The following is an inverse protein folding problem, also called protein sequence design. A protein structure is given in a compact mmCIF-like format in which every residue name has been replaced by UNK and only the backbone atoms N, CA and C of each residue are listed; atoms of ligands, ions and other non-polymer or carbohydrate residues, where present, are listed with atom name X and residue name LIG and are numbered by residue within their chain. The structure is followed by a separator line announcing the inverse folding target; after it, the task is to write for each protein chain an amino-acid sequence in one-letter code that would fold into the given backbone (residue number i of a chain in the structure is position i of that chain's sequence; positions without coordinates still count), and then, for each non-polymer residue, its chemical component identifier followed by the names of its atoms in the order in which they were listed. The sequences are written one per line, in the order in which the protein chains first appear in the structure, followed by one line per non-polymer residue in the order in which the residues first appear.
data_IF_324552040788
#
_entry.id   IF_324552040788
#
_cell.length_a   1.000
_cell.length_b   1.000
_cell.length_c   1.000
_cell.angle_alpha   90.00
_cell.angle_beta   90.00
_cell.angle_gamma   90.00
#
_symmetry.space_group_name_H-M   'P 1'
#
loop_
_entity.id
_entity.type
_entity.pdbx_description
1 polymer ?
#
# COMPACT_ATOMS: atom_id res chain seq x y z
N UNK A 1 7.31 -20.80 -64.38
CA UNK A 1 7.60 -19.16 -63.81
C UNK A 1 8.38 -19.15 -62.92
N UNK A 2 9.60 -18.39 -63.33
CA UNK A 2 10.80 -19.26 -62.94
C UNK A 2 10.99 -18.03 -61.45
N UNK A 3 12.15 -19.04 -60.44
CA UNK A 3 13.44 -18.44 -59.94
C UNK A 3 14.14 -16.39 -59.90
N UNK A 4 14.70 -16.38 -58.71
CA UNK A 4 15.56 -15.82 -58.70
C UNK A 4 15.52 -14.52 -58.02
N UNK A 5 16.25 -13.50 -57.37
CA UNK A 5 17.17 -13.15 -56.49
C UNK A 5 17.69 -12.42 -55.45
N UNK A 6 18.50 -12.96 -54.37
CA UNK A 6 19.36 -12.01 -53.51
C UNK A 6 20.55 -10.69 -53.81
N UNK A 7 20.63 -9.96 -54.44
CA UNK A 7 21.54 -8.99 -54.26
C UNK A 7 21.67 -7.92 -53.05
N UNK A 8 22.73 -8.20 -52.63
CA UNK A 8 24.15 -7.27 -52.06
C UNK A 8 23.87 -6.03 -52.52
N UNK A 9 23.80 -4.92 -52.32
CA UNK A 9 24.12 -3.42 -52.19
C UNK A 9 24.91 -3.41 -51.06
N UNK A 10 26.31 -3.03 -50.98
CA UNK A 10 26.67 -2.64 -49.98
C UNK A 10 27.08 -1.07 -50.44
N UNK A 11 27.13 -0.27 -49.05
CA UNK A 11 27.72 1.20 -49.42
C UNK A 11 28.14 1.80 -48.14
N UNK A 12 29.43 1.89 -48.01
CA UNK A 12 30.44 2.53 -47.33
C UNK A 12 29.71 3.98 -46.56
N UNK A 13 29.52 4.27 -45.39
CA UNK A 13 29.46 5.89 -45.06
C UNK A 13 30.15 6.11 -44.01
N UNK A 14 31.35 6.67 -43.87
CA UNK A 14 31.93 6.25 -42.50
C UNK A 14 31.51 7.70 -41.87
N UNK A 15 30.97 7.94 -41.00
CA UNK A 15 30.75 9.39 -40.35
C UNK A 15 31.55 9.30 -38.77
N UNK A 16 32.11 9.93 -37.90
CA UNK A 16 33.04 10.30 -36.85
C UNK A 16 31.77 10.14 -35.85
N UNK A 17 32.42 9.80 -34.76
CA UNK A 17 32.55 10.21 -33.05
C UNK A 17 32.06 11.02 -32.53
N UNK A 18 30.58 10.63 -31.74
CA UNK A 18 30.44 11.06 -30.10
C UNK A 18 30.28 9.86 -29.42
N UNK A 19 31.04 9.78 -28.67
CA UNK A 19 30.94 8.81 -27.80
C UNK A 19 30.35 9.66 -26.52
N UNK A 20 29.30 9.19 -25.53
CA UNK A 20 28.78 9.78 -23.91
C UNK A 20 29.75 9.19 -23.12
N UNK A 21 30.63 9.83 -22.44
CA UNK A 21 31.44 9.57 -21.22
C UNK A 21 30.44 9.44 -19.86
N UNK A 22 30.31 8.36 -19.23
CA UNK A 22 29.56 8.03 -18.22
C UNK A 22 30.79 9.21 -16.96
N UNK A 23 30.03 9.76 -16.37
CA UNK A 23 31.08 10.43 -15.21
C UNK A 23 30.24 9.69 -13.70
N UNK A 24 30.97 9.33 -12.76
CA UNK A 24 30.71 8.59 -11.98
C UNK A 24 30.33 9.68 -10.71
N UNK A 25 29.75 9.21 -9.66
CA UNK A 25 29.28 9.84 -8.55
C UNK A 25 30.16 10.63 -7.87
N UNK A 26 29.84 12.05 -7.19
CA UNK A 26 30.59 12.90 -6.64
C UNK A 26 29.76 13.32 -5.61
N UNK A 27 30.03 13.18 -4.87
CA UNK A 27 29.76 13.46 -2.67
C UNK A 27 28.59 14.75 -2.98
N UNK A 28 27.90 13.81 -1.74
CA UNK A 28 26.72 15.12 -0.79
C UNK A 28 27.32 16.61 -0.54
N UNK A 29 26.49 18.02 -1.07
CA UNK A 29 26.84 18.83 -0.48
C UNK A 29 25.64 19.27 1.02
N UNK A 30 26.14 19.11 2.03
CA UNK A 30 25.61 20.06 3.21
C UNK A 30 25.46 21.66 2.56
N UNK A 31 23.96 21.68 1.95
CA UNK A 31 23.42 23.07 2.12
C UNK A 31 23.30 23.55 3.44
N UNK A 32 24.68 24.17 3.94
CA UNK A 32 24.65 25.41 4.81
C UNK A 32 23.23 26.25 4.81
N UNK A 33 22.78 26.02 6.11
CA UNK A 33 21.98 27.48 6.89
C UNK A 33 22.64 28.73 6.31
N UNK A 34 22.12 29.64 5.47
CA UNK A 34 22.03 30.53 5.05
C UNK A 34 21.90 31.48 6.18
N UNK A 35 23.09 32.44 7.17
CA UNK A 35 22.89 33.27 7.84
C UNK A 35 22.19 34.89 7.09
N UNK A 36 21.34 34.85 7.92
CA UNK A 36 20.53 36.64 7.32
C UNK A 36 21.41 37.56 7.86
N UNK A 37 22.03 38.05 6.88
CA UNK A 37 22.52 39.72 6.84
C UNK A 37 22.17 40.14 7.78
N UNK A 38 22.28 40.83 9.06
CA UNK A 38 22.24 41.76 9.68
C UNK A 38 22.39 43.29 9.44
N UNK A 39 21.75 43.72 8.82
CA UNK A 39 22.19 45.19 8.15
C UNK A 39 22.44 46.37 9.13
N UNK A 40 24.05 46.80 9.19
CA UNK A 40 24.09 47.64 10.14
C UNK A 40 23.52 48.60 10.35
N UNK A 41 22.85 49.04 11.71
CA UNK A 41 22.00 50.25 11.91
C UNK A 41 22.76 51.07 12.25
N UNK A 42 23.45 52.08 11.87
CA UNK A 42 24.04 53.18 13.00
C UNK A 42 22.99 54.63 11.96
N UNK A 43 22.04 54.80 12.63
CA UNK A 43 21.58 56.70 13.30
C UNK A 43 20.00 56.39 13.32
N UNK A 44 19.99 57.15 14.48
CA UNK A 44 18.80 58.29 15.74
C UNK A 44 17.54 57.73 15.03
N UNK A 45 16.91 57.48 16.18
CA UNK A 45 15.34 58.45 16.49
C UNK A 45 14.32 57.30 16.62
N UNK A 46 14.14 57.19 18.07
CA UNK A 46 12.92 56.77 18.36
C UNK A 46 12.66 55.08 18.10
N UNK A 47 12.88 54.13 19.10
CA UNK A 47 12.28 53.03 18.71
C UNK A 47 11.20 52.90 20.17
N UNK A 48 9.92 52.93 19.30
CA UNK A 48 8.55 52.36 19.89
C UNK A 48 8.56 50.95 19.68
N UNK A 49 8.48 49.64 20.51
CA UNK A 49 8.21 48.28 20.45
C UNK A 49 7.19 48.21 19.01
N UNK A 50 7.62 48.29 17.81
CA UNK A 50 6.68 48.15 16.25
C UNK A 50 6.01 46.59 17.23
N UNK A 51 4.92 46.57 17.48
CA UNK A 51 3.76 45.34 17.23
C UNK A 51 4.16 44.52 16.13
N UNK A 52 4.18 43.40 16.12
CA UNK A 52 3.84 42.81 14.78
C UNK A 52 3.00 43.46 14.07
N UNK A 53 2.92 43.10 12.57
CA UNK A 53 1.92 43.69 11.60
C UNK A 53 0.78 42.74 12.81
N UNK A 54 -0.36 43.46 12.80
CA UNK A 54 -1.71 43.09 13.43
C UNK A 54 -2.31 41.91 12.83
N UNK A 55 -1.84 40.97 10.98
CA UNK A 55 -1.92 39.87 11.04
C UNK A 55 -1.26 38.98 11.47
N UNK A 56 0.29 39.16 11.64
CA UNK A 56 1.30 38.16 12.29
C UNK A 56 0.59 37.49 13.57
N UNK A 57 0.27 38.55 14.32
CA UNK A 57 -0.51 38.31 15.56
C UNK A 57 -1.28 37.74 15.65
N UNK A 58 -2.29 37.98 14.37
CA UNK A 58 -3.62 37.35 14.45
C UNK A 58 -3.14 36.27 14.54
N UNK A 59 -2.45 35.48 13.15
CA UNK A 59 -2.30 34.00 12.75
C UNK A 59 -1.57 33.58 13.77
N UNK A 60 -0.38 34.22 14.73
CA UNK A 60 0.21 33.34 16.17
C UNK A 60 -1.20 33.05 16.86
N UNK A 61 -2.44 33.73 17.13
CA UNK A 61 -3.51 33.65 17.85
C UNK A 61 -3.97 31.96 17.38
N UNK A 62 -3.96 32.25 16.11
CA UNK A 62 -4.71 30.93 15.76
C UNK A 62 -4.12 29.67 15.64
N UNK A 63 -2.77 29.73 15.20
CA UNK A 63 -2.11 28.24 15.70
C UNK A 63 -1.77 28.20 16.87
N UNK A 64 -1.53 29.07 18.32
CA UNK A 64 -1.55 28.80 19.46
C UNK A 64 -3.07 28.23 20.00
N UNK A 65 -4.28 28.86 18.96
CA UNK A 65 -4.98 27.83 19.91
C UNK A 65 -5.27 26.29 19.28
N UNK A 66 -4.75 26.29 17.84
CA UNK A 66 -4.31 24.79 17.05
C UNK A 66 -3.96 24.09 17.75
N UNK A 67 -2.73 24.71 18.69
CA UNK A 67 -1.67 24.09 19.56
C UNK A 67 -2.59 23.29 20.66
N UNK A 68 -3.37 24.25 21.34
CA UNK A 68 -4.65 24.25 22.46
C UNK A 68 -5.29 23.31 22.16
N UNK A 69 -5.63 22.47 21.14
CA UNK A 69 -6.67 21.78 20.62
C UNK A 69 -8.26 22.53 20.49
N UNK A 70 -8.05 24.01 20.55
CA UNK A 70 -9.26 24.81 20.29
C UNK A 70 -9.22 25.52 18.79
N UNK A 71 -10.35 24.31 18.21
CA UNK A 71 -10.52 24.07 16.95
C UNK A 71 -11.33 25.10 16.41
N UNK A 72 -12.17 25.22 17.47
CA UNK A 72 -13.30 26.31 17.19
C UNK A 72 -12.46 27.19 17.04
N UNK A 73 -12.20 28.22 18.06
CA UNK A 73 -11.06 29.15 18.30
C UNK A 73 -9.96 29.46 17.07
N UNK A 74 -9.44 28.56 16.88
CA UNK A 74 -8.17 28.29 15.70
C UNK A 74 -9.34 28.69 14.34
N UNK A 75 -10.56 28.31 14.09
CA UNK A 75 -11.29 28.18 12.54
C UNK A 75 -11.96 29.82 12.74
N UNK A 76 -12.30 30.32 14.31
CA UNK A 76 -12.80 31.51 14.36
C UNK A 76 -11.59 32.94 13.68
N UNK A 77 -10.33 32.64 14.13
CA UNK A 77 -9.32 33.39 14.17
C UNK A 77 -9.32 33.44 12.57
N UNK A 78 -8.76 32.39 11.45
CA UNK A 78 -8.87 31.66 10.06
C UNK A 78 -9.99 32.90 9.38
N UNK A 79 -11.23 32.68 10.05
CA UNK A 79 -12.27 33.70 9.12
C UNK A 79 -12.27 34.97 9.24
N UNK A 80 -11.69 35.42 10.56
CA UNK A 80 -11.15 37.02 10.97
C UNK A 80 -10.23 37.56 10.43
N UNK A 81 -9.18 36.82 9.56
CA UNK A 81 -7.82 37.02 8.60
C UNK A 81 -8.42 37.74 7.25
N UNK A 82 -7.94 38.16 6.38
CA UNK A 82 -8.47 38.81 5.27
C UNK A 82 -8.14 37.60 4.19
N UNK A 83 -9.40 37.91 3.27
CA UNK A 83 -9.45 36.72 2.74
C UNK A 83 -8.63 36.86 1.86
N UNK A 84 -8.33 35.15 0.85
CA UNK A 84 -6.89 35.00 -0.11
C UNK A 84 -5.77 35.21 0.76
N UNK A 85 -5.75 35.79 1.96
CA UNK A 85 -3.95 36.32 2.18
C UNK A 85 -3.23 35.10 2.95
N UNK A 86 -1.98 34.95 2.82
CA UNK A 86 -1.03 34.42 2.99
C UNK A 86 -1.57 33.37 4.40
N UNK A 87 -1.53 34.61 5.43
CA UNK A 87 -1.47 34.39 6.74
C UNK A 87 -2.93 33.55 7.18
N UNK A 88 -4.29 33.35 6.09
CA UNK A 88 -5.44 32.67 6.49
C UNK A 88 -4.93 31.45 5.39
N UNK A 89 -4.03 31.11 4.67
CA UNK A 89 -4.06 29.90 3.59
C UNK A 89 -3.26 28.91 4.48
N UNK A 90 -2.02 29.95 5.61
CA UNK A 90 -1.46 28.89 6.33
C UNK A 90 -2.23 28.70 7.69
N UNK A 91 -2.95 29.23 7.96
CA UNK A 91 -3.77 28.88 8.95
C UNK A 91 -5.53 27.86 8.45
N UNK A 92 -5.67 27.88 7.53
CA UNK A 92 -6.67 27.07 6.50
C UNK A 92 -5.90 25.76 6.49
N UNK A 93 -5.02 25.73 6.15
CA UNK A 93 -3.73 24.70 5.60
C UNK A 93 -3.51 23.55 6.76
N UNK A 94 -3.49 24.65 8.30
CA UNK A 94 -2.71 24.10 9.69
C UNK A 94 -3.96 23.44 10.23
N UNK A 95 -4.82 23.75 10.23
CA UNK A 95 -6.19 23.39 10.48
C UNK A 95 -6.60 22.12 9.68
N UNK A 96 -6.44 21.82 8.73
CA UNK A 96 -6.76 20.82 7.93
C UNK A 96 -6.07 19.31 7.78
N UNK A 97 -4.87 20.12 8.33
CA UNK A 97 -3.79 19.38 8.38
C UNK A 97 -3.44 18.76 10.24
N UNK A 98 -4.24 19.62 10.83
CA UNK A 98 -3.79 19.03 12.80
C UNK A 98 -5.02 19.46 13.26
N UNK A 99 -6.32 19.61 12.98
CA UNK A 99 -7.29 19.69 13.59
C UNK A 99 -8.02 18.81 13.84
N UNK A 100 -7.47 17.44 13.30
CA UNK A 100 -8.07 16.21 14.05
C UNK A 100 -9.71 15.81 13.27
N UNK A 101 -10.32 15.49 14.31
CA UNK A 101 -11.82 15.05 14.19
C UNK A 101 -12.26 15.75 14.52
N UNK A 102 -12.28 17.49 14.62
CA UNK A 102 -13.41 18.30 14.77
C UNK A 102 -13.45 19.35 13.70
N UNK A 103 -12.63 18.96 12.47
CA UNK A 103 -12.50 19.36 11.12
C UNK A 103 -13.90 18.59 9.99
N UNK A 104 -14.71 20.09 9.29
CA UNK A 104 -15.24 19.19 8.68
C UNK A 104 -14.45 18.76 7.41
N UNK A 105 -15.35 17.78 6.86
CA UNK A 105 -14.76 17.43 5.42
C UNK A 105 -14.48 18.36 4.04
N UNK A 106 -15.48 19.34 3.61
CA UNK A 106 -15.60 19.88 3.48
C UNK A 106 -14.83 21.23 3.69
N UNK A 107 -14.18 21.42 4.76
CA UNK A 107 -13.39 22.52 5.04
C UNK A 107 -11.71 21.93 4.72
N UNK A 108 -11.79 20.70 4.98
CA UNK A 108 -10.08 20.67 4.48
C UNK A 108 -10.36 20.32 3.02
N UNK A 109 -11.47 20.18 2.35
CA UNK A 109 -11.50 20.05 0.59
C UNK A 109 -11.42 21.41 0.22
N UNK A 110 -11.99 22.17 0.87
CA UNK A 110 -11.53 23.79 0.40
C UNK A 110 -10.20 23.83 0.59
N UNK A 111 -9.29 23.72 1.88
CA UNK A 111 -8.11 24.28 1.87
C UNK A 111 -7.53 23.12 0.70
N UNK A 112 -7.56 22.11 0.42
CA UNK A 112 -6.96 21.63 -0.79
C UNK A 112 -7.05 22.08 -2.08
N UNK A 113 -8.06 22.95 -2.52
CA UNK A 113 -8.55 23.32 -3.60
C UNK A 113 -7.50 24.36 -3.90
N UNK A 114 -7.60 25.10 -2.98
CA UNK A 114 -7.51 26.32 -2.40
C UNK A 114 -6.06 26.43 -2.51
N UNK A 115 -4.90 25.41 -2.48
CA UNK A 115 -4.03 25.48 -1.63
C UNK A 115 -3.39 24.12 -2.64
N UNK A 116 -3.25 23.85 -3.83
CA UNK A 116 -3.28 22.75 -4.98
C UNK A 116 -1.59 22.28 -4.77
N UNK A 117 -0.89 22.59 -4.16
CA UNK A 117 0.87 22.14 -4.13
C UNK A 117 1.47 22.37 -3.50
N UNK A 118 0.68 22.26 -1.75
CA UNK A 118 1.40 22.80 -0.53
C UNK A 118 1.59 21.77 0.08
N UNK A 119 2.49 21.89 0.79
CA UNK A 119 3.29 20.07 1.85
C UNK A 119 1.82 19.53 2.04
N UNK A 120 1.99 18.09 2.39
CA UNK A 120 0.60 17.40 2.97
C UNK A 120 -0.58 17.28 2.26
N UNK A 121 -0.50 17.33 0.88
CA UNK A 121 -1.21 16.88 0.26
C UNK A 121 -2.36 15.39 0.64
N UNK A 122 -1.55 14.78 0.24
CA UNK A 122 -1.71 13.23 0.85
C UNK A 122 -2.40 12.93 2.30
N UNK A 123 -1.72 13.74 2.87
CA UNK A 123 -2.57 14.32 4.64
C UNK A 123 -3.94 14.57 4.60
N UNK A 124 -3.65 15.84 4.01
CA UNK A 124 -5.00 16.48 3.83
C UNK A 124 -6.28 15.86 3.65
N UNK A 125 -6.24 14.43 2.01
CA UNK A 125 -6.73 13.84 1.45
C UNK A 125 -6.99 12.47 2.25
N UNK A 126 -6.14 12.09 3.27
CA UNK A 126 -6.59 10.65 4.17
C UNK A 126 -7.57 11.73 5.43
N UNK A 127 -7.59 13.10 5.67
CA UNK A 127 -8.13 13.35 6.52
C UNK A 127 -9.51 14.23 6.33
N UNK A 128 -9.75 14.21 5.06
CA UNK A 128 -11.61 14.77 4.39
C UNK A 128 -11.75 13.53 4.01
N UNK A 129 -11.06 12.11 4.14
CA UNK A 129 -11.53 10.92 4.13
C UNK A 129 -12.38 10.32 5.05
N UNK A 130 -11.62 10.56 6.50
CA UNK A 130 -11.74 9.95 7.59
C UNK A 130 -12.85 10.93 7.91
N UNK A 131 -12.58 12.58 7.82
CA UNK A 131 -14.18 13.67 8.09
C UNK A 131 -15.25 13.15 7.72
N UNK A 132 -15.19 12.55 5.73
CA UNK A 132 -16.44 11.98 5.13
C UNK A 132 -16.40 10.97 6.00
N UNK A 133 -15.96 9.92 6.24
CA UNK A 133 -16.69 8.77 6.98
C UNK A 133 -17.62 8.92 8.48
N UNK A 134 -16.84 9.93 9.31
CA UNK A 134 -17.70 10.59 10.18
C UNK A 134 -18.76 11.17 9.95
N UNK A 135 -18.89 12.30 9.57
CA UNK A 135 -19.52 12.89 8.85
C UNK A 135 -20.92 12.19 8.12
N UNK A 136 -20.82 11.10 7.12
CA UNK A 136 -21.26 10.03 6.91
C UNK A 136 -22.74 11.10 6.17
N UNK A 137 -22.16 11.59 4.60
CA UNK A 137 -22.85 13.05 4.05
C UNK A 137 -24.08 11.99 3.09
N UNK A 138 -24.66 12.21 2.48
CA UNK A 138 -25.56 11.21 1.44
C UNK A 138 -24.39 11.45 0.35
N UNK A 139 -24.81 9.82 -0.21
CA UNK A 139 -24.02 9.09 -0.95
C UNK A 139 -23.66 10.36 -2.64
N UNK A 140 -24.29 11.09 -2.67
CA UNK A 140 -24.26 11.95 -3.77
C UNK A 140 -22.72 12.69 -3.53
N UNK A 141 -22.95 13.31 -2.15
CA UNK A 141 -21.49 14.16 -1.91
C UNK A 141 -20.53 13.34 -2.02
N UNK A 142 -20.39 12.22 -1.30
CA UNK A 142 -19.65 11.90 -1.31
C UNK A 142 -18.83 11.31 -2.50
N UNK A 143 -19.40 10.93 -3.26
CA UNK A 143 -19.37 10.33 -4.84
C UNK A 143 -18.52 11.48 -5.47
N UNK A 144 -19.03 12.69 -4.95
CA UNK A 144 -18.79 13.95 -5.77
C UNK A 144 -16.73 14.24 -5.01
N UNK A 145 -17.00 14.20 -3.64
CA UNK A 145 -16.02 14.46 -2.91
C UNK A 145 -14.64 13.43 -3.39
N UNK A 146 -15.00 12.40 -3.79
CA UNK A 146 -13.90 11.64 -4.47
C UNK A 146 -13.81 11.84 -6.09
N UNK A 147 -14.25 11.97 -6.78
CA UNK A 147 -14.42 12.67 -7.81
C UNK A 147 -13.64 11.95 -9.02
N UNK A 148 -13.81 10.84 -8.53
CA UNK A 148 -13.31 9.73 -9.47
C UNK A 148 -11.71 9.15 -9.22
N UNK A 149 -11.47 9.70 -7.62
CA UNK A 149 -9.82 9.68 -7.19
C UNK A 149 -10.05 8.24 -6.21
N UNK A 150 -9.19 6.87 -6.45
CA UNK A 150 -8.90 6.32 -5.79
C UNK A 150 -8.95 6.46 -3.66
N UNK A 151 -9.69 6.11 -3.25
CA UNK A 151 -9.34 6.00 -1.54
C UNK A 151 -8.21 5.94 -1.21
N UNK A 152 -7.34 6.76 0.03
CA UNK A 152 -5.98 5.98 0.94
C UNK A 152 -6.20 5.64 1.65
N UNK A 153 -7.53 5.51 2.85
CA UNK A 153 -8.01 5.07 3.62
C UNK A 153 -8.68 4.16 3.95
N UNK A 154 -9.26 3.21 4.67
CA UNK A 154 -9.84 2.29 5.15
C UNK A 154 -11.34 2.96 5.53
N UNK A 155 -11.25 4.24 6.03
CA UNK A 155 -12.65 5.10 6.15
C UNK A 155 -13.19 5.54 4.71
N UNK A 156 -12.17 6.02 4.01
CA UNK A 156 -12.40 6.34 2.59
C UNK A 156 -12.56 5.29 1.40
N UNK A 157 -12.32 4.11 1.89
CA UNK A 157 -13.25 2.43 1.15
C UNK A 157 -14.32 2.59 1.34
N UNK A 158 -14.59 1.90 2.51
CA UNK A 158 -15.83 2.01 3.50
C UNK A 158 -17.09 3.21 2.85
N UNK A 159 -17.13 4.01 3.12
CA UNK A 159 -17.94 5.52 2.50
C UNK A 159 -18.08 5.69 1.30
N UNK A 160 -16.98 5.23 0.33
CA UNK A 160 -17.02 5.32 -1.04
C UNK A 160 -18.06 4.23 -1.80
N UNK A 161 -17.63 2.88 -1.12
CA UNK A 161 -17.96 1.88 -1.04
C UNK A 161 -19.42 1.52 -0.95
N UNK A 162 -19.51 2.04 0.36
CA UNK A 162 -21.16 2.07 0.90
C UNK A 162 -22.61 3.28 0.14
N UNK A 163 -21.50 4.13 -0.38
CA UNK A 163 -21.98 5.05 -1.54
C UNK A 163 -22.76 4.88 -3.15
N UNK A 164 -21.51 4.02 -3.26
CA UNK A 164 -21.94 3.28 -4.80
C UNK A 164 -22.95 2.27 -4.48
N UNK A 165 -23.22 1.44 -3.63
CA UNK A 165 -24.07 0.77 -3.31
C UNK A 165 -25.39 0.96 -3.19
N UNK A 166 -25.55 2.18 -2.65
CA UNK A 166 -26.82 2.95 -2.16
C UNK A 166 -27.02 3.24 -3.69
N UNK A 167 -26.18 4.09 -4.09
CA UNK A 167 -26.76 4.17 -5.79
C UNK A 167 -26.93 3.29 -7.04
N UNK A 168 -27.06 1.84 -6.21
CA UNK A 168 -27.18 0.92 -7.48
C UNK A 168 -25.72 0.11 -7.86
N UNK A 169 -24.49 1.31 -7.45
CA UNK A 169 -23.51 1.11 -8.51
C UNK A 169 -22.77 -0.41 -7.71
N UNK A 170 -23.37 -1.01 -7.76
CA UNK A 170 -22.70 -2.75 -8.03
C UNK A 170 -21.25 -2.46 -8.23
N UNK A 171 -20.89 -2.32 -9.28
CA UNK A 171 -19.74 -2.67 -10.36
C UNK A 171 -18.49 -1.68 -9.84
N UNK A 172 -18.96 -0.18 -9.21
CA UNK A 172 -18.16 0.99 -8.52
C UNK A 172 -17.76 0.37 -7.63
N UNK A 173 -18.86 0.12 -6.40
CA UNK A 173 -18.64 -0.27 -5.24
C UNK A 173 -17.41 -1.43 -4.90
N UNK A 174 -17.16 -2.85 -5.72
CA UNK A 174 -16.46 -3.68 -6.20
C UNK A 174 -14.85 -2.90 -6.82
N UNK A 175 -15.07 -2.63 -7.29
CA UNK A 175 -13.53 -1.54 -8.23
C UNK A 175 -12.93 -1.00 -6.76
N UNK A 176 -13.51 -0.16 -5.90
CA UNK A 176 -12.94 0.01 -4.62
C UNK A 176 -12.46 -0.88 -3.42
N UNK A 177 -13.25 -1.57 -3.33
CA UNK A 177 -12.97 -2.96 -2.51
C UNK A 177 -12.44 -4.28 -2.71
N UNK A 178 -12.33 -4.26 -3.91
CA UNK A 178 -11.30 -5.20 -4.33
C UNK A 178 -9.67 -5.39 -3.81
N UNK A 179 -9.22 -4.48 -4.70
CA UNK A 179 -7.66 -4.08 -4.59
C UNK A 179 -7.48 -3.75 -2.88
N UNK A 180 -7.85 -3.10 -2.44
CA UNK A 180 -7.61 -2.68 -0.93
C UNK A 180 -8.35 -4.36 -0.26
N UNK A 181 -9.02 -4.94 -0.36
CA UNK A 181 -9.45 -6.31 0.50
C UNK A 181 -8.73 -7.14 0.21
N UNK A 182 -7.92 -7.41 -1.17
CA UNK A 182 -6.75 -8.07 -1.17
C UNK A 182 -5.62 -7.91 -0.43
N UNK A 183 -5.60 -6.56 -0.22
CA UNK A 183 -4.05 -6.35 0.02
C UNK A 183 -3.65 -5.60 1.71
N UNK A 184 -4.68 -5.04 2.24
CA UNK A 184 -4.53 -4.44 3.65
C UNK A 184 -4.77 -5.34 4.72
N UNK A 185 -3.71 -4.39 5.56
CA UNK A 185 -3.77 -5.22 6.62
C UNK A 185 -4.75 -4.57 7.74
N UNK A 186 -5.68 -5.54 7.91
CA UNK A 186 -6.48 -4.64 8.64
C UNK A 186 -6.73 -5.43 10.02
N UNK A 187 -6.76 -5.29 11.60
CA UNK A 187 -7.34 -5.59 12.72
C UNK A 187 -8.87 -6.31 12.83
N UNK A 188 -9.20 -7.43 13.45
CA UNK A 188 -9.98 -8.64 13.51
C UNK A 188 -11.31 -7.62 13.42
N UNK A 189 -11.76 -6.89 14.13
CA UNK A 189 -12.56 -5.96 14.15
C UNK A 189 -12.92 -5.00 13.28
N UNK A 190 -12.72 -4.81 12.13
CA UNK A 190 -13.08 -3.49 10.69
C UNK A 190 -12.27 -5.04 10.18
N UNK A 191 -12.02 -6.09 9.41
CA UNK A 191 -11.77 -7.09 8.84
C UNK A 191 -13.48 -7.68 8.99
N UNK A 192 -13.73 -7.81 10.43
CA UNK A 192 -15.42 -8.54 10.20
C UNK A 192 -16.19 -7.67 10.23
N UNK A 193 -15.86 -5.96 10.21
CA UNK A 193 -17.43 -5.35 10.32
C UNK A 193 -17.47 -5.14 8.59
N UNK A 194 -16.04 -5.19 7.49
CA UNK A 194 -15.85 -5.11 6.18
C UNK A 194 -17.25 -6.86 5.93
N UNK A 195 -16.39 -7.15 6.47
CA UNK A 195 -16.77 -9.02 5.76
C UNK A 195 -18.99 -8.87 6.49
N UNK A 196 -19.09 -8.29 7.38
CA UNK A 196 -20.61 -7.87 7.19
C UNK A 196 -20.88 -7.22 6.58
N UNK A 197 -20.45 -6.30 6.39
CA UNK A 197 -21.26 -4.75 5.28
C UNK A 197 -21.12 -5.64 4.11
N UNK A 198 -19.90 -5.52 3.25
CA UNK A 198 -19.66 -6.32 1.82
C UNK A 198 -19.58 -7.58 1.71
N UNK A 199 -19.54 -8.60 3.08
CA UNK A 199 -18.85 -9.48 2.60
C UNK A 199 -19.32 -10.18 1.28
N UNK A 200 -20.82 -10.17 0.59
CA UNK A 200 -21.02 -10.65 -0.53
C UNK A 200 -21.05 -10.30 -1.54
N UNK A 201 -20.99 -9.08 -1.65
CA UNK A 201 -20.24 -8.05 -2.87
C UNK A 201 -18.84 -8.32 -3.34
N UNK A 202 -18.16 -8.39 -2.38
CA UNK A 202 -16.62 -9.12 -2.79
C UNK A 202 -16.77 -10.28 -3.48
N UNK A 203 -16.22 -10.35 -4.71
CA UNK A 203 -16.05 -11.99 -5.20
C UNK A 203 -15.40 -12.67 -4.20
N UNK A 204 -15.88 -14.07 -4.85
CA UNK A 204 -14.63 -15.34 -3.89
C UNK A 204 -13.35 -15.08 -4.09
N UNK A 205 -13.01 -14.64 -5.12
CA UNK A 205 -11.51 -14.92 -5.96
C UNK A 205 -10.76 -14.20 -4.80
N UNK A 206 -11.50 -12.82 -4.91
CA UNK A 206 -10.76 -11.55 -4.03
C UNK A 206 -10.89 -12.05 -2.36
N UNK A 207 -11.54 -12.80 -1.32
CA UNK A 207 -11.75 -13.08 -0.27
C UNK A 207 -10.20 -14.58 -0.46
N UNK A 208 -10.93 -15.53 -1.88
CA UNK A 208 -9.07 -16.46 -1.77
C UNK A 208 -7.90 -16.42 -1.81
N UNK A 209 -7.83 -14.95 -2.40
CA UNK A 209 -6.39 -14.01 -2.53
C UNK A 209 -5.90 -13.46 -1.31
N UNK A 210 -6.87 -13.20 -0.56
CA UNK A 210 -6.87 -12.57 0.74
C UNK A 210 -5.96 -13.17 1.36
N UNK A 211 -7.03 -14.39 1.49
CA UNK A 211 -7.08 -15.61 2.40
C UNK A 211 -5.59 -16.29 2.18
N UNK A 212 -5.24 -16.80 1.11
CA UNK A 212 -3.33 -17.46 0.79
C UNK A 212 -2.67 -16.49 1.31
N UNK A 213 -2.86 -14.98 0.90
CA UNK A 213 -1.83 -13.98 1.35
C UNK A 213 -2.02 -13.63 3.01
N UNK A 214 -2.80 -14.09 3.86
CA UNK A 214 -2.53 -14.03 5.48
C UNK A 214 -2.09 -15.17 5.62
N UNK A 215 -2.18 -16.53 4.92
CA UNK A 215 -1.40 -17.62 5.37
C UNK A 215 0.02 -17.31 4.94
N UNK A 216 0.34 -16.69 3.90
CA UNK A 216 1.76 -16.68 3.44
C UNK A 216 2.48 -15.65 5.01
N UNK A 217 1.88 -14.79 5.13
CA UNK A 217 1.49 -13.16 6.36
C UNK A 217 1.68 -14.30 7.93
N UNK A 218 2.02 -15.60 8.16
CA UNK A 218 1.40 -15.92 9.42
C UNK A 218 0.33 -15.55 10.20
N UNK A 219 -0.83 -14.79 9.45
CA UNK A 219 -2.12 -14.32 10.30
C UNK A 219 -2.78 -15.19 10.18
N UNK A 220 -3.10 -16.56 10.34
CA UNK A 220 -3.84 -17.86 10.37
C UNK A 220 -5.29 -17.70 10.85
N UNK A 221 -5.46 -16.99 12.05
CA UNK A 221 -6.43 -16.78 12.35
C UNK A 221 -7.30 -15.58 11.60
N UNK A 222 -6.62 -14.66 10.36
CA UNK A 222 -7.54 -14.08 9.68
C UNK A 222 -8.16 -14.70 8.29
N UNK A 223 -6.64 -15.61 7.83
CA UNK A 223 -7.16 -16.15 6.76
C UNK A 223 -8.34 -17.57 7.03
N UNK A 224 -8.65 -17.70 8.34
CA UNK A 224 -9.42 -18.81 9.04
C UNK A 224 -11.11 -17.59 8.85
N UNK A 225 -11.29 -16.59 8.88
CA UNK A 225 -12.35 -15.93 9.06
C UNK A 225 -12.78 -15.69 7.57
N UNK A 226 -12.05 -15.36 6.31
CA UNK A 226 -12.66 -15.23 5.39
C UNK A 226 -12.42 -16.70 4.61
N UNK A 227 -12.47 -17.97 5.14
CA UNK A 227 -11.60 -19.18 4.06
C UNK A 227 -13.27 -19.16 3.83
N UNK A 228 -14.71 -19.04 4.67
CA UNK A 228 -16.05 -19.73 4.40
C UNK A 228 -16.17 -18.93 2.80
N UNK A 229 -15.75 -17.49 2.60
CA UNK A 229 -16.30 -16.54 1.76
C UNK A 229 -15.55 -16.69 0.15
N UNK A 230 -14.22 -17.61 1.15
CA UNK A 230 -13.50 -18.19 -0.77
C UNK A 230 -13.84 -19.14 -1.15
N UNK A 231 -14.92 -19.91 -0.65
CA UNK A 231 -15.28 -21.42 -0.72
C UNK A 231 -14.10 -22.66 -0.29
N UNK A 232 -13.38 -22.20 -0.09
CA UNK A 232 -11.86 -22.62 0.81
C UNK A 232 -11.55 -23.32 1.93
N UNK A 233 -12.14 -23.27 2.53
CA UNK A 233 -12.26 -24.01 4.10
C UNK A 233 -11.29 -25.07 4.39
N UNK A 234 -11.55 -26.52 3.57
CA UNK A 234 -10.73 -27.06 3.48
C UNK A 234 -9.30 -26.91 3.59
N UNK A 235 -9.10 -26.06 2.29
CA UNK A 235 -7.67 -25.91 2.35
C UNK A 235 -7.23 -25.10 3.98
N UNK A 236 -8.04 -23.98 4.07
CA UNK A 236 -7.42 -23.35 5.19
C UNK A 236 -7.32 -23.86 6.26
N UNK A 237 -7.86 -24.84 6.73
CA UNK A 237 -7.90 -25.78 7.72
C UNK A 237 -6.52 -26.81 7.80
N UNK A 238 -6.35 -27.53 6.60
CA UNK A 238 -5.63 -28.21 6.15
C UNK A 238 -4.03 -27.05 6.46
N UNK A 239 -3.96 -25.97 5.97
CA UNK A 239 -2.74 -25.33 6.48
C UNK A 239 -2.75 -24.60 7.33
N UNK A 240 -3.83 -24.11 8.19
CA UNK A 240 -3.73 -23.60 9.54
C UNK A 240 -2.85 -25.18 10.29
N UNK A 241 -3.50 -26.01 9.89
CA UNK A 241 -2.86 -27.42 10.77
C UNK A 241 -1.56 -27.64 10.36
N UNK A 242 -1.12 -27.55 9.02
CA UNK A 242 -0.06 -27.75 8.97
C UNK A 242 1.11 -26.35 9.73
N UNK A 243 0.50 -25.65 9.47
CA UNK A 243 1.61 -24.55 10.43
C UNK A 243 2.02 -24.76 11.51
N UNK A 244 0.78 -25.25 12.37
CA UNK A 244 0.50 -25.34 13.90
C UNK A 244 1.82 -26.60 14.00
N UNK A 245 2.27 -27.38 13.35
CA UNK A 245 2.51 -28.62 12.94
C UNK A 245 1.55 -29.81 13.79
N UNK A 246 0.18 -29.77 13.81
CA UNK A 246 -0.63 -30.67 14.01
C UNK A 246 -0.99 -31.85 13.56
N UNK A 247 -0.77 -32.88 14.57
CA UNK A 247 -0.92 -34.38 14.31
C UNK A 247 -2.20 -34.59 13.43
N UNK A 248 -3.00 -34.04 12.82
CA UNK A 248 -3.89 -34.36 11.97
C UNK A 248 -3.67 -33.79 10.61
N UNK A 249 -2.18 -32.76 10.46
CA UNK A 249 -2.04 -31.77 9.21
C UNK A 249 -2.25 -32.86 7.64
N UNK A 250 -1.94 -33.83 7.92
CA UNK A 250 -1.54 -34.93 6.86
C UNK A 250 -2.80 -35.50 6.89
N UNK A 251 -3.86 -35.72 7.55
CA UNK A 251 -5.28 -35.88 7.06
C UNK A 251 -5.84 -34.93 6.45
N UNK A 252 -5.90 -33.85 6.85
CA UNK A 252 -6.59 -32.68 6.40
C UNK A 252 -6.06 -32.02 5.07
N UNK A 253 -4.50 -32.06 5.07
CA UNK A 253 -3.93 -31.93 3.50
C UNK A 253 -4.74 -33.12 2.86
N UNK A 254 -4.29 -34.20 3.04
CA UNK A 254 -5.36 -35.21 1.87
C UNK A 254 -6.81 -34.96 1.59
N UNK A 255 -7.13 -34.50 2.83
CA UNK A 255 -8.75 -34.31 2.57
C UNK A 255 -9.23 -32.76 1.77
N UNK A 256 -8.24 -32.16 1.07
CA UNK A 256 -8.62 -31.15 0.77
C UNK A 256 -8.88 -31.34 -0.69
N UNK A 257 -10.60 -31.14 -0.99
CA UNK A 257 -10.81 -31.10 -2.55
C UNK A 257 -10.39 -30.49 -3.40
N UNK A 258 -10.36 -31.35 -5.34
CA UNK A 258 -9.81 -30.29 -5.82
C UNK A 258 -9.49 -29.29 -6.40
N UNK A 259 -11.04 -28.73 -6.45
CA UNK A 259 -11.56 -27.54 -6.53
C UNK A 259 -10.86 -26.49 -5.50
N UNK A 260 -10.21 -26.81 -4.60
CA UNK A 260 -9.96 -25.98 -3.55
C UNK A 260 -8.10 -26.19 -3.44
N UNK A 261 -7.61 -26.75 -4.34
CA UNK A 261 -5.88 -26.73 -4.27
C UNK A 261 -5.31 -26.19 -5.64
N UNK A 262 -4.56 -24.85 -5.04
CA UNK A 262 -4.43 -23.76 -5.88
C UNK A 262 -2.55 -23.69 -5.55
N UNK A 263 -2.15 -22.82 -5.85
CA UNK A 263 -0.41 -23.40 -5.40
C UNK A 263 -0.31 -23.06 -3.76
N UNK A 264 -1.03 -22.04 -3.15
CA UNK A 264 -1.52 -22.15 -1.59
C UNK A 264 -1.35 -23.87 -1.22
N UNK A 265 -2.42 -24.97 -1.91
CA UNK A 265 -2.15 -26.06 -1.13
C UNK A 265 -0.82 -26.57 -1.46
N UNK A 266 -0.02 -26.70 -2.37
CA UNK A 266 1.36 -27.35 -3.06
C UNK A 266 2.34 -26.29 -1.48
N UNK A 267 2.56 -25.35 -1.25
CA UNK A 267 2.90 -24.30 -0.62
C UNK A 267 2.56 -24.70 1.24
N UNK A 268 1.41 -25.23 1.52
CA UNK A 268 1.15 -25.93 2.47
C UNK A 268 1.65 -27.11 2.85
N UNK A 269 1.47 -28.04 1.95
CA UNK A 269 2.40 -29.74 1.70
C UNK A 269 3.78 -29.36 2.07
N UNK A 270 4.66 -28.54 1.04
CA UNK A 270 5.98 -28.16 0.78
C UNK A 270 6.08 -27.93 3.01
N UNK A 271 5.11 -26.76 3.27
CA UNK A 271 5.92 -26.60 4.43
C UNK A 271 5.93 -27.49 5.46
N UNK A 272 4.66 -28.04 5.74
CA UNK A 272 4.31 -29.45 6.82
C UNK A 272 5.33 -30.30 6.18
N UNK A 273 6.13 -30.95 5.50
CA UNK A 273 7.03 -31.79 4.83
C UNK A 273 8.37 -31.01 5.75
N UNK A 274 8.82 -30.26 5.33
CA UNK A 274 9.79 -29.34 5.85
C UNK A 274 9.98 -29.45 7.16
N UNK A 275 8.50 -28.56 7.96
CA UNK A 275 8.45 -29.47 9.46
C UNK A 275 8.77 -30.67 9.71
N UNK A 276 8.44 -31.71 8.94
CA UNK A 276 8.78 -32.90 9.29
C UNK A 276 10.28 -33.48 9.12
N UNK A 277 11.01 -32.61 8.61
CA UNK A 277 12.45 -33.03 7.91
C UNK A 277 12.64 -33.70 7.18
N UNK A 278 11.60 -33.65 5.98
CA UNK A 278 11.66 -34.35 4.66
C UNK A 278 11.61 -33.38 3.53
N UNK A 279 13.04 -33.28 3.41
CA UNK A 279 13.23 -31.59 2.19
C UNK A 279 13.33 -32.32 1.18
N UNK A 280 13.60 -33.00 0.55
CA UNK A 280 13.82 -33.73 -0.50
C UNK A 280 11.75 -33.65 -1.01
N UNK A 281 10.85 -34.33 0.03
CA UNK A 281 9.90 -34.49 -0.45
C UNK A 281 9.39 -32.81 -0.65
N UNK A 282 9.51 -32.42 0.37
CA UNK A 282 9.09 -30.51 0.30
C UNK A 282 9.40 -29.92 -0.78
N UNK A 283 10.56 -30.12 -1.42
CA UNK A 283 11.54 -29.97 -2.60
C UNK A 283 10.54 -30.51 -4.05
N UNK A 284 10.13 -31.95 -4.18
CA UNK A 284 8.97 -32.19 -5.43
C UNK A 284 7.99 -31.49 -4.92
N UNK A 285 7.12 -31.12 -3.62
CA UNK A 285 5.97 -30.34 -4.02
C UNK A 285 6.19 -28.86 -4.11
N UNK A 286 7.67 -27.93 -3.62
CA UNK A 286 7.99 -26.93 -3.98
C UNK A 286 7.96 -26.99 -5.78
N UNK A 287 8.75 -27.81 -6.50
CA UNK A 287 8.64 -28.12 -7.87
C UNK A 287 7.77 -27.89 -8.88
N UNK A 288 6.55 -28.34 -7.80
CA UNK A 288 5.10 -28.59 -8.43
C UNK A 288 4.53 -27.16 -8.89
N UNK A 289 4.83 -26.02 -8.02
CA UNK A 289 4.22 -24.73 -8.24
C UNK A 289 4.11 -24.11 -9.36
N UNK A 290 3.61 -23.46 -10.01
CA UNK A 290 3.46 -23.08 -11.16
C UNK A 290 3.72 -21.90 -11.35
N UNK A 291 4.71 -21.00 -12.12
CA UNK A 291 5.50 -20.23 -12.22
C UNK A 291 5.02 -18.44 -12.24
N UNK A 292 3.60 -18.42 -12.98
CA UNK A 292 3.12 -17.36 -12.54
C UNK A 292 2.68 -16.52 -11.67
N UNK A 293 3.03 -15.67 -11.35
CA UNK A 293 3.08 -14.53 -10.19
C UNK A 293 1.76 -14.62 -9.37
N UNK A 294 1.19 -14.33 -10.66
CA UNK A 294 -0.32 -14.15 -9.94
C UNK A 294 -0.80 -15.51 -9.41
N UNK A 295 -0.59 -16.44 -9.48
CA UNK A 295 -1.13 -17.80 -9.28
C UNK A 295 -0.59 -17.95 -7.96
N UNK A 296 0.89 -17.40 -7.71
CA UNK A 296 1.44 -17.44 -6.16
C UNK A 296 0.83 -17.04 -5.15
N UNK A 297 0.18 -15.44 -5.93
CA UNK A 297 -0.63 -14.54 -4.58
C UNK A 297 0.87 -13.84 -3.93
N UNK A 298 1.91 -14.29 -3.63
CA UNK A 298 2.60 -13.92 -3.02
C UNK A 298 4.29 -14.30 -3.03
N UNK A 299 4.88 -14.09 -4.40
CA UNK A 299 5.58 -14.97 -4.98
C UNK A 299 7.30 -14.78 -4.30
N UNK A 300 7.40 -13.60 -3.43
CA UNK A 300 8.49 -13.28 -2.15
C UNK A 300 8.06 -14.36 -1.05
N UNK A 301 6.78 -14.42 -0.71
CA UNK A 301 6.91 -15.79 0.14
C UNK A 301 7.50 -17.00 0.05
N UNK A 302 7.18 -17.23 -1.65
CA UNK A 302 7.95 -18.66 -2.13
C UNK A 302 8.94 -18.71 -2.07
N UNK A 303 9.92 -17.81 -2.84
CA UNK A 303 11.10 -17.69 -2.52
C UNK A 303 11.60 -17.55 -1.27
N UNK A 304 10.97 -17.28 -0.20
CA UNK A 304 11.44 -17.46 1.53
C UNK A 304 11.88 -19.10 2.00
N UNK A 305 10.73 -19.27 1.53
CA UNK A 305 10.22 -21.03 1.49
C UNK A 305 11.61 -21.70 0.90
N UNK A 306 11.67 -21.60 -0.58
CA UNK A 306 12.28 -21.94 -1.43
C UNK A 306 13.90 -22.27 -0.99
N UNK A 307 14.24 -20.49 -0.11
CA UNK A 307 15.06 -20.55 0.22
C UNK A 307 16.30 -21.04 1.97
N UNK A 308 14.87 -21.42 2.53
CA UNK A 308 15.33 -22.35 3.90
C UNK A 308 15.19 -23.67 3.40
N UNK A 309 14.82 -24.22 2.55
CA UNK A 309 14.81 -25.35 1.80
C UNK A 309 15.88 -25.84 1.02
N UNK A 310 16.60 -24.91 0.76
CA UNK A 310 17.77 -25.42 0.04
C UNK A 310 18.86 -25.33 0.84
N UNK A 311 19.12 -24.56 1.58
CA UNK A 311 19.66 -24.53 2.89
C UNK A 311 20.14 -26.02 3.59
N UNK A 312 18.59 -25.74 3.91
CA UNK A 312 18.72 -27.52 4.61
C UNK A 312 18.87 -28.85 3.67
N UNK A 313 18.57 -28.77 2.39
CA UNK A 313 19.00 -29.75 1.49
C UNK A 313 20.74 -29.87 1.43
N UNK A 314 21.01 -28.56 1.53
CA UNK A 314 22.65 -28.50 0.94
C UNK A 314 23.41 -29.51 2.44
N UNK A 315 23.16 -28.84 3.47
CA UNK A 315 23.37 -29.53 5.35
C UNK A 315 23.51 -31.03 4.91
N UNK A 316 22.13 -31.13 4.10
CA UNK A 316 21.97 -32.99 3.60
C UNK A 316 23.10 -33.45 2.29
N UNK A 317 23.63 -32.32 1.75
CA UNK A 317 24.73 -33.51 0.64
C UNK A 317 23.94 -33.09 -0.47
N UNK A 318 22.67 -32.95 -0.74
CA UNK A 318 21.82 -32.90 -1.95
C UNK A 318 21.83 -31.76 -2.56
N UNK A 319 23.19 -31.07 -3.45
CA UNK A 319 23.56 -30.15 -4.02
C UNK A 319 22.46 -29.54 -5.11
N UNK A 320 22.37 -31.20 -5.97
CA UNK A 320 21.71 -30.97 -7.36
C UNK A 320 19.99 -30.50 -6.72
N UNK A 321 19.37 -31.29 -5.88
CA UNK A 321 17.66 -30.15 -5.64
C UNK A 321 18.26 -29.34 -5.20
N UNK A 322 18.74 -28.92 -4.24
CA UNK A 322 18.91 -27.26 -3.38
C UNK A 322 18.99 -26.56 -5.04
N UNK A 323 19.64 -27.13 -5.63
CA UNK A 323 20.30 -25.61 -6.86
C UNK A 323 18.71 -25.41 -7.71
N UNK A 324 18.30 -26.65 -8.37
CA UNK A 324 17.19 -26.84 -9.01
C UNK A 324 15.98 -25.82 -8.25
N UNK A 325 15.93 -25.90 -7.27
CA UNK A 325 14.63 -24.97 -6.21
C UNK A 325 15.34 -23.70 -6.06
N UNK A 326 16.11 -23.18 -6.30
CA UNK A 326 17.04 -21.61 -6.07
C UNK A 326 16.94 -21.34 -7.37
N UNK A 327 17.04 -22.29 -8.52
CA UNK A 327 16.98 -21.45 -10.28
C UNK A 327 15.47 -21.34 -9.95
N UNK A 328 14.04 -22.14 -9.54
CA UNK A 328 12.86 -21.48 -9.72
C UNK A 328 12.37 -20.60 -9.05
N UNK A 329 13.25 -19.46 -8.57
CA UNK A 329 12.79 -18.80 -7.12
C UNK A 329 11.30 -18.04 -7.11
N UNK A 330 11.53 -17.13 -8.97
CA UNK A 330 10.08 -15.99 -8.89
C UNK A 330 10.15 -15.32 -7.96
N UNK A 331 11.29 -14.74 -7.11
CA UNK A 331 11.15 -13.93 -6.45
C UNK A 331 10.75 -12.45 -7.42
N UNK A 332 10.17 -11.38 -6.47
CA UNK A 332 9.50 -10.29 -7.04
C UNK A 332 10.29 -9.09 -6.79
N UNK A 333 10.63 -9.00 -5.32
CA UNK A 333 11.31 -7.38 -4.84
C UNK A 333 12.64 -7.54 -5.31
N UNK A 334 13.47 -6.48 -5.38
CA UNK A 334 14.58 -6.78 -6.25
C UNK A 334 15.54 -7.30 -5.17
N UNK A 335 15.86 -6.97 -3.90
CA UNK A 335 16.02 -7.47 -2.60
C UNK A 335 15.99 -8.82 -2.72
N UNK A 336 14.74 -9.65 -2.92
CA UNK A 336 14.71 -11.06 -2.71
C UNK A 336 15.46 -12.16 -4.60
N UNK A 337 15.00 -11.15 -5.43
CA UNK A 337 15.43 -11.79 -6.70
C UNK A 337 17.46 -11.42 -6.60
N UNK A 338 17.71 -10.72 -6.03
CA UNK A 338 19.21 -10.90 -6.11
C UNK A 338 19.92 -11.37 -5.01
N UNK A 339 19.14 -12.02 -4.13
CA UNK A 339 19.41 -12.69 -2.73
C UNK A 339 19.03 -14.47 -3.78
N UNK A 340 18.71 -14.52 -4.86
CA UNK A 340 18.49 -15.24 -5.65
C UNK A 340 19.01 -15.82 -6.59
N UNK A 341 19.86 -14.64 -7.19
CA UNK A 341 21.00 -14.82 -8.25
C UNK A 341 22.19 -15.39 -7.63
#
# INVERSE_FOLDING_TARGET
MPTRQSHFFALVGAILLLTPSLVAAGKVDVQVTSTIPMPNLLDTGRQVPESPPASVARLKSGLDALAANDIAGARQVRDALPVNSLDQHILAWAIALYGGDRVPSGEIADAAKMLPNWPGMIALRKNSERALYRENPAPEIVVQAFGGSQPQTSEGVVILARSYVSQGNVEAARSVLSPFWRTEKLEARDEAAIIREFGTLIPAADHRFRMERMFYADRVNSALRVAGLAGARQLADAWAAADKGDKNAAKLLKAVPAGQRSAGYLFAQAQYLRKQKKFSDAAAMMMKAPSDRIALVDPDAWWAERRVLSRELVDQRDMKTAYRIVAAHAAESAANAADAE
#
